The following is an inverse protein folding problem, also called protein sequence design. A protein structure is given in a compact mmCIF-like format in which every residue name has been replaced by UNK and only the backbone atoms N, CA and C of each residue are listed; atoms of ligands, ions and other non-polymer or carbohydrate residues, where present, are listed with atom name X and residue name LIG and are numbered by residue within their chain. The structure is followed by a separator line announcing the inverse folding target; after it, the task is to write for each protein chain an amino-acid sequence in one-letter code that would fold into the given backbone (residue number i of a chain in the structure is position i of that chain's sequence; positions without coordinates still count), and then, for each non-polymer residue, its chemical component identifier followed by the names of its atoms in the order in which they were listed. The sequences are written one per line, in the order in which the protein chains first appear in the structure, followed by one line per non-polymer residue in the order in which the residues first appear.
data_IF_021439527789
#
_entry.id   IF_021439527789
#
_cell.length_a   1.000
_cell.length_b   1.000
_cell.length_c   1.000
_cell.angle_alpha   90.00
_cell.angle_beta   90.00
_cell.angle_gamma   90.00
#
_symmetry.space_group_name_H-M   'P 1'
#
loop_
_entity.id
_entity.type
_entity.pdbx_description
1 polymer ?
#
# COMPACT_ATOMS: atom_id res chain seq x y z
N UNK A 1 -31.10 32.31 -1.89
CA UNK A 1 -30.72 30.18 -1.82
C UNK A 1 -30.73 30.51 -0.29
N UNK A 2 -31.33 29.24 0.44
CA UNK A 2 -30.94 28.89 1.29
C UNK A 2 -29.80 28.27 1.80
N UNK A 3 -28.57 28.68 2.51
CA UNK A 3 -27.37 28.26 3.23
C UNK A 3 -28.09 26.94 3.96
N UNK A 4 -28.27 25.51 3.44
CA UNK A 4 -28.29 24.80 3.98
C UNK A 4 -27.13 23.94 4.65
N UNK A 5 -26.82 24.16 5.80
CA UNK A 5 -25.35 24.00 6.73
C UNK A 5 -25.82 22.16 7.03
N UNK A 6 -24.94 21.58 6.23
CA UNK A 6 -24.94 20.06 6.72
C UNK A 6 -23.88 20.32 7.57
N UNK A 7 -24.12 19.83 8.89
CA UNK A 7 -23.21 19.35 10.06
C UNK A 7 -23.17 17.84 10.47
N UNK A 8 -21.80 17.18 10.28
CA UNK A 8 -21.57 15.81 10.85
C UNK A 8 -21.36 15.83 12.25
N UNK A 9 -22.09 15.18 12.94
CA UNK A 9 -21.53 14.33 14.32
C UNK A 9 -20.59 14.17 14.16
N UNK A 10 -19.60 13.82 14.79
CA UNK A 10 -18.59 12.77 15.46
C UNK A 10 -17.93 12.74 16.86
N UNK A 11 -17.30 11.66 17.17
CA UNK A 11 -17.09 11.30 18.20
C UNK A 11 -15.55 11.65 18.91
N UNK A 12 -15.06 12.54 20.03
CA UNK A 12 -13.47 12.56 20.44
C UNK A 12 -14.07 12.91 21.96
N UNK A 13 -13.17 11.58 22.15
CA UNK A 13 -13.33 11.51 23.35
C UNK A 13 -14.56 10.47 24.24
N UNK A 14 -14.88 11.17 25.11
CA UNK A 14 -16.44 10.75 26.04
C UNK A 14 -17.35 12.17 25.58
N UNK A 15 -17.08 13.00 24.13
CA UNK A 15 -17.86 14.03 23.95
C UNK A 15 -18.49 14.37 22.49
N UNK A 16 -19.75 14.54 22.07
CA UNK A 16 -20.14 14.62 20.73
C UNK A 16 -19.61 16.02 20.55
N UNK A 17 -18.89 16.25 19.24
CA UNK A 17 -18.93 17.58 18.57
C UNK A 17 -19.87 17.31 17.16
N UNK A 18 -20.20 18.57 17.01
CA UNK A 18 -20.06 19.07 15.85
C UNK A 18 -19.10 19.73 14.44
N UNK A 19 -18.92 19.06 13.37
CA UNK A 19 -18.42 19.98 12.45
C UNK A 19 -19.31 20.56 11.39
N UNK A 20 -19.15 21.74 11.14
CA UNK A 20 -19.87 22.79 9.62
C UNK A 20 -19.10 22.57 8.49
N UNK A 21 -19.69 21.96 7.32
CA UNK A 21 -19.03 21.73 6.41
C UNK A 21 -19.44 23.46 5.44
N UNK A 22 -19.13 24.43 5.63
CA UNK A 22 -19.03 25.83 4.72
C UNK A 22 -18.63 24.93 3.07
N UNK A 23 -19.21 24.06 2.10
CA UNK A 23 -18.54 24.25 0.86
C UNK A 23 -19.70 25.93 0.55
N UNK A 24 -18.06 26.70 -0.01
CA UNK A 24 -18.54 27.89 -0.44
C UNK A 24 -18.02 27.90 -2.25
N UNK A 25 -19.53 27.75 -3.02
CA UNK A 25 -19.73 27.24 -3.86
C UNK A 25 -19.85 28.96 -4.52
N UNK A 26 -18.39 28.68 -5.52
CA UNK A 26 -18.26 30.05 -6.40
C UNK A 26 -19.07 30.15 -7.84
N UNK A 27 -20.40 30.36 -7.82
CA UNK A 27 -21.30 30.59 -9.08
C UNK A 27 -20.55 31.18 -10.14
N UNK A 28 -20.14 30.23 -11.29
CA UNK A 28 -19.63 30.69 -12.52
C UNK A 28 -21.41 29.82 -13.21
N UNK A 29 -22.09 30.34 -13.84
CA UNK A 29 -22.86 30.13 -14.58
C UNK A 29 -23.21 29.66 -15.53
N UNK A 30 -23.33 28.17 -16.12
CA UNK A 30 -23.56 27.88 -17.65
C UNK A 30 -24.78 26.95 -17.12
N UNK A 31 -25.24 27.29 -18.17
CA UNK A 31 -27.02 26.56 -18.86
C UNK A 31 -27.15 24.91 -18.76
N UNK A 32 -28.08 23.81 -17.74
CA UNK A 32 -27.96 23.02 -18.53
C UNK A 32 -28.49 22.08 -19.79
N UNK A 33 -27.65 21.06 -20.58
CA UNK A 33 -28.81 20.35 -21.06
C UNK A 33 -28.61 18.66 -20.47
N UNK A 34 -30.32 18.36 -20.66
CA UNK A 34 -30.02 17.21 -20.04
C UNK A 34 -29.65 16.06 -20.67
N UNK A 35 -28.50 15.42 -20.12
CA UNK A 35 -28.76 13.59 -20.66
C UNK A 35 -28.72 12.73 -19.83
N UNK A 36 -30.04 11.80 -19.61
CA UNK A 36 -29.95 10.96 -19.32
C UNK A 36 -29.34 9.66 -19.18
N UNK A 37 -28.76 8.83 -18.15
CA UNK A 37 -28.08 7.71 -18.19
C UNK A 37 -29.14 6.52 -18.25
N UNK A 38 -28.44 5.67 -19.14
CA UNK A 38 -29.29 4.38 -20.20
C UNK A 38 -27.58 4.10 -19.87
N UNK A 39 -28.04 2.85 -18.72
CA UNK A 39 -27.32 1.81 -18.51
C UNK A 39 -27.88 0.50 -18.96
N UNK A 40 -27.22 -0.42 -19.96
CA UNK A 40 -27.26 -1.78 -20.59
C UNK A 40 -26.10 -2.00 -21.29
N UNK A 41 -25.61 -3.28 -21.54
CA UNK A 41 -24.90 -3.78 -21.76
C UNK A 41 -25.12 -5.49 -22.91
N UNK A 42 -25.84 -5.23 -23.44
CA UNK A 42 -26.33 -7.11 -23.96
C UNK A 42 -25.51 -7.05 -25.26
N UNK A 43 -24.74 -8.24 -24.44
CA UNK A 43 -23.59 -9.21 -25.30
C UNK A 43 -24.61 -10.20 -26.60
N UNK A 44 -23.47 -9.88 -27.61
CA UNK A 44 -23.83 -10.68 -28.48
C UNK A 44 -22.53 -10.93 -29.31
N UNK A 45 -21.83 -12.01 -29.65
CA UNK A 45 -20.58 -12.62 -30.41
C UNK A 45 -20.68 -12.88 -31.57
N UNK A 46 -20.23 -12.67 -32.74
CA UNK A 46 -19.85 -13.68 -33.92
C UNK A 46 -18.66 -13.54 -34.53
N UNK A 47 -17.83 -13.55 -34.62
CA UNK A 47 -16.55 -14.14 -35.47
C UNK A 47 -17.01 -13.80 -36.70
N UNK A 48 -15.68 -12.78 -37.16
CA UNK A 48 -14.55 -13.53 -37.91
C UNK A 48 -13.90 -13.37 -39.45
N UNK A 49 -12.52 -13.07 -39.74
CA UNK A 49 -11.99 -13.46 -41.36
C UNK A 49 -12.14 -12.35 -41.59
N UNK A 50 -10.69 -11.51 -42.38
CA UNK A 50 -9.72 -12.80 -42.76
C UNK A 50 -8.30 -12.02 -43.53
N UNK A 51 -7.69 -12.55 -43.57
CA UNK A 51 -6.20 -12.11 -44.36
C UNK A 51 -5.16 -10.86 -43.79
N UNK A 52 -4.05 -11.18 -44.43
CA UNK A 52 -2.79 -11.60 -44.77
C UNK A 52 -1.36 -11.27 -44.26
N UNK A 53 -0.50 -11.87 -43.65
CA UNK A 53 0.82 -11.60 -44.20
C UNK A 53 1.67 -12.47 -43.22
N UNK A 54 2.13 -13.99 -43.51
CA UNK A 54 2.88 -14.54 -44.86
C UNK A 54 4.55 -14.06 -43.82
N UNK A 55 4.95 -15.44 -43.20
CA UNK A 55 6.09 -16.17 -43.04
C UNK A 55 6.06 -17.81 -43.31
N UNK A 56 7.52 -17.86 -43.98
CA UNK A 56 7.38 -19.68 -44.16
C UNK A 56 7.65 -20.74 -43.70
N UNK A 57 7.49 -22.06 -43.83
CA UNK A 57 7.67 -23.24 -43.30
C UNK A 57 8.78 -23.99 -44.52
N UNK A 58 9.49 -24.81 -43.26
CA UNK A 58 10.02 -25.88 -43.68
C UNK A 58 10.36 -27.27 -42.72
N UNK A 59 10.18 -28.48 -43.29
CA UNK A 59 9.67 -29.28 -42.09
C UNK A 59 10.86 -31.13 -42.21
N UNK A 60 11.62 -31.83 -41.59
CA UNK A 60 12.04 -33.07 -41.38
C UNK A 60 12.73 -33.74 -40.11
N UNK A 61 12.08 -34.60 -39.62
CA UNK A 61 12.53 -35.65 -39.31
C UNK A 61 13.59 -36.65 -39.74
N UNK A 62 14.37 -37.21 -39.03
CA UNK A 62 13.94 -38.01 -38.17
C UNK A 62 15.37 -38.93 -37.39
N UNK A 63 15.33 -39.54 -36.70
CA UNK A 63 14.83 -40.73 -35.93
C UNK A 63 15.01 -41.59 -34.66
N UNK A 64 14.64 -42.09 -33.57
CA UNK A 64 15.51 -43.64 -32.91
C UNK A 64 16.24 -43.06 -32.23
N UNK A 65 15.29 -43.08 -30.51
CA UNK A 65 15.85 -44.16 -29.70
C UNK A 65 17.02 -44.58 -28.72
N UNK A 66 16.76 -44.74 -27.10
CA UNK A 66 15.62 -45.21 -26.40
C UNK A 66 15.48 -44.71 -25.19
N UNK A 67 14.77 -44.86 -23.98
CA UNK A 67 14.48 -46.51 -23.51
C UNK A 67 13.61 -46.43 -22.53
N UNK A 68 12.73 -47.88 -22.19
CA UNK A 68 12.53 -48.12 -21.07
C UNK A 68 12.68 -47.91 -19.69
N UNK A 69 11.95 -48.18 -18.44
CA UNK A 69 10.35 -48.12 -18.19
C UNK A 69 10.19 -48.45 -16.81
N UNK A 70 9.39 -47.60 -16.35
CA UNK A 70 8.03 -47.75 -15.43
C UNK A 70 7.88 -48.92 -14.17
N UNK A 71 7.38 -48.28 -13.44
CA UNK A 71 6.66 -49.27 -12.21
C UNK A 71 7.25 -49.91 -10.64
N UNK A 72 6.64 -49.14 -9.76
CA UNK A 72 6.01 -49.30 -8.56
C UNK A 72 6.35 -50.64 -7.98
N UNK A 73 6.34 -50.88 -6.75
CA UNK A 73 5.39 -51.81 -5.58
C UNK A 73 5.57 -53.39 -5.66
N UNK A 74 5.96 -53.79 -4.29
CA UNK A 74 5.47 -54.68 -3.62
C UNK A 74 6.46 -55.24 -1.98
N UNK A 75 5.70 -55.69 -1.08
CA UNK A 75 5.98 -55.97 0.07
C UNK A 75 6.32 -57.60 0.34
N UNK A 76 7.16 -57.98 1.23
CA UNK A 76 7.05 -59.20 2.20
C UNK A 76 8.43 -58.89 3.26
N UNK A 77 8.35 -59.21 4.59
CA UNK A 77 7.86 -60.56 5.40
C UNK A 77 8.59 -61.69 5.00
N UNK A 78 8.94 -62.66 6.14
CA UNK A 78 9.03 -61.91 7.62
C UNK A 78 10.71 -63.01 8.55
N UNK A 79 10.96 -62.44 9.49
CA UNK A 79 10.85 -63.07 10.72
C UNK A 79 11.20 -62.14 11.49
N UNK A 80 11.69 -62.54 12.96
CA UNK A 80 11.64 -63.88 13.92
C UNK A 80 11.47 -63.30 15.43
N UNK A 81 11.33 -64.31 16.28
CA UNK A 81 10.83 -64.20 17.29
C UNK A 81 11.17 -64.98 18.35
N UNK A 82 10.43 -64.62 19.80
CA UNK A 82 10.41 -65.02 21.19
C UNK A 82 9.55 -63.97 21.92
N UNK A 83 8.18 -64.02 22.25
CA UNK A 83 7.54 -64.78 23.19
C UNK A 83 7.36 -64.58 24.60
N UNK A 84 6.18 -64.86 25.30
CA UNK A 84 5.66 -64.17 26.62
C UNK A 84 5.38 -64.79 27.11
N UNK A 85 5.32 -64.47 28.66
CA UNK A 85 4.62 -64.54 30.20
C UNK A 85 4.37 -65.99 30.64
N UNK A 86 4.83 -65.78 31.75
CA UNK A 86 3.38 -66.64 32.91
C UNK A 86 4.08 -66.20 34.53
N UNK A 87 3.70 -65.90 35.29
CA UNK A 87 3.09 -65.66 36.81
C UNK A 87 4.05 -66.77 37.98
N UNK A 88 4.33 -66.26 39.08
CA UNK A 88 3.19 -66.99 39.86
C UNK A 88 3.77 -65.98 41.32
N UNK A 89 2.93 -66.32 42.20
CA UNK A 89 3.06 -65.38 43.41
C UNK A 89 3.68 -66.21 44.92
N UNK A 90 3.97 -65.36 45.68
CA UNK A 90 4.25 -65.92 47.16
C UNK A 90 4.03 -64.16 48.10
N UNK A 91 3.45 -64.79 49.31
CA UNK A 91 3.36 -63.69 50.41
C UNK A 91 3.94 -64.26 51.40
N UNK A 92 4.91 -63.00 52.50
CA UNK A 92 5.01 -63.61 53.70
C UNK A 92 4.75 -61.57 54.62
N UNK A 93 4.29 -61.81 55.89
CA UNK A 93 4.01 -60.69 56.64
C UNK A 93 4.85 -60.12 57.39
N UNK A 94 4.79 -58.71 58.19
CA UNK A 94 5.67 -58.37 59.23
C UNK A 94 6.67 -58.34 59.38
N UNK A 95 7.53 -57.31 60.11
CA UNK A 95 7.30 -56.02 61.18
C UNK A 95 7.76 -54.89 61.27
N UNK A 96 6.98 -54.18 61.86
CA UNK A 96 7.03 -52.44 61.94
C UNK A 96 8.16 -52.18 62.49
N UNK A 97 9.10 -50.79 62.13
CA UNK A 97 10.08 -50.17 62.98
C UNK A 97 9.80 -48.82 61.93
N UNK A 98 10.21 -47.79 63.03
CA UNK A 98 9.88 -46.42 62.41
C UNK A 98 11.20 -45.84 62.10
N UNK A 99 11.63 -45.85 60.75
CA UNK A 99 12.83 -45.08 60.05
C UNK A 99 11.65 -43.85 59.21
N UNK A 100 11.07 -42.73 60.00
CA UNK A 100 10.74 -41.30 59.69
C UNK A 100 12.28 -40.64 58.43
N UNK A 101 11.69 -41.28 57.56
CA UNK A 101 12.32 -40.83 56.26
C UNK A 101 11.72 -39.06 56.11
N UNK A 102 12.40 -37.91 56.33
CA UNK A 102 11.95 -36.84 56.22
C UNK A 102 12.39 -36.92 54.69
N UNK A 103 10.69 -36.72 54.24
CA UNK A 103 10.79 -36.44 52.53
C UNK A 103 11.85 -35.29 52.39
N UNK A 104 12.91 -35.47 51.57
CA UNK A 104 13.57 -33.83 51.11
C UNK A 104 12.82 -33.80 49.66
N UNK A 105 11.46 -32.80 49.86
CA UNK A 105 11.16 -32.27 49.33
C UNK A 105 11.43 -31.75 48.15
N UNK A 106 11.34 -31.62 46.63
CA UNK A 106 12.20 -31.68 45.31
C UNK A 106 12.01 -30.12 45.38
N UNK A 107 12.53 -29.29 45.74
CA UNK A 107 12.58 -27.82 45.56
C UNK A 107 12.20 -27.43 44.37
N UNK A 108 11.35 -26.61 43.98
CA UNK A 108 10.96 -26.45 42.69
C UNK A 108 11.52 -25.50 42.08
N UNK A 109 12.46 -25.13 40.92
CA UNK A 109 12.90 -24.25 40.21
C UNK A 109 13.14 -24.72 38.73
N UNK A 110 13.12 -23.55 38.07
CA UNK A 110 12.36 -23.34 36.74
C UNK A 110 10.98 -22.75 36.29
N UNK A 111 10.38 -23.02 35.31
CA UNK A 111 9.34 -23.29 34.61
C UNK A 111 8.78 -24.37 35.15
N UNK A 112 7.61 -23.96 35.76
CA UNK A 112 6.46 -24.81 36.87
C UNK A 112 5.12 -24.43 36.09
N UNK A 113 4.25 -25.54 35.70
CA UNK A 113 2.87 -25.83 35.50
C UNK A 113 1.96 -26.43 36.38
N UNK A 114 1.00 -25.65 37.35
CA UNK A 114 -0.09 -26.01 37.67
C UNK A 114 -1.62 -25.92 37.27
N UNK A 115 -2.50 -25.83 37.78
CA UNK A 115 -4.08 -26.03 37.47
C UNK A 115 -4.16 -24.57 37.34
N UNK A 116 -3.72 -23.87 38.20
CA UNK A 116 -4.12 -22.61 38.15
C UNK A 116 -3.30 -21.96 36.46
N UNK A 117 -1.74 -22.41 36.46
CA UNK A 117 -1.30 -21.62 35.07
C UNK A 117 0.34 -21.93 35.34
N UNK A 118 1.13 -21.55 34.58
CA UNK A 118 2.68 -21.45 34.56
C UNK A 118 2.89 -20.36 35.47
N UNK A 119 4.22 -20.54 36.31
CA UNK A 119 4.75 -20.17 37.08
C UNK A 119 6.08 -20.30 36.71
N UNK A 120 6.93 -19.59 37.79
CA UNK A 120 8.75 -19.05 37.80
C UNK A 120 8.97 -19.35 38.81
N UNK A 121 9.81 -20.54 39.43
CA UNK A 121 9.96 -20.76 40.33
C UNK A 121 11.97 -20.79 41.07
N UNK A 122 12.38 -20.12 42.16
CA UNK A 122 13.75 -19.83 42.03
C UNK A 122 14.07 -20.92 43.80
N UNK A 123 14.87 -21.65 43.69
CA UNK A 123 15.12 -22.05 44.98
C UNK A 123 13.60 -22.66 45.78
N UNK A 124 12.51 -22.72 45.42
CA UNK A 124 11.28 -23.13 45.87
C UNK A 124 10.31 -21.51 46.07
N UNK A 125 11.07 -20.54 45.62
CA UNK A 125 10.26 -19.43 46.07
C UNK A 125 9.72 -19.19 44.66
N UNK A 126 8.19 -18.51 44.43
CA UNK A 126 7.03 -18.35 43.30
C UNK A 126 7.61 -16.82 43.01
N UNK A 127 8.71 -16.46 41.57
CA UNK A 127 8.64 -15.26 41.20
C UNK A 127 8.11 -14.73 40.53
N UNK A 128 8.10 -13.22 41.02
CA UNK A 128 6.65 -12.13 41.05
C UNK A 128 7.18 -11.33 40.11
N UNK A 129 6.93 -10.23 38.97
CA UNK A 129 7.63 -9.15 38.22
C UNK A 129 8.62 -9.62 37.56
N UNK A 130 9.13 -10.69 37.35
CA UNK A 130 10.33 -11.84 37.11
C UNK A 130 10.30 -11.71 35.51
N UNK A 131 11.33 -11.38 34.89
CA UNK A 131 11.71 -12.11 33.27
C UNK A 131 12.51 -13.61 33.50
N UNK A 132 12.19 -14.15 33.28
CA UNK A 132 12.97 -15.61 32.58
C UNK A 132 13.36 -15.50 31.35
N UNK A 133 14.95 -15.94 30.57
CA UNK A 133 15.51 -16.07 29.51
C UNK A 133 16.11 -17.70 29.41
N UNK A 134 14.90 -18.71 28.69
CA UNK A 134 15.33 -20.25 28.59
C UNK A 134 16.92 -20.39 28.04
N UNK A 135 17.45 -21.63 27.51
CA UNK A 135 18.27 -21.68 26.99
C UNK A 135 18.55 -21.80 25.35
N UNK A 136 17.23 -21.26 24.89
CA UNK A 136 17.09 -20.86 23.56
C UNK A 136 17.19 -19.38 23.31
N UNK A 137 17.33 -19.05 24.58
CA UNK A 137 17.05 -17.46 24.10
C UNK A 137 15.52 -16.83 23.88
N UNK A 138 14.66 -17.59 24.26
CA UNK A 138 13.30 -17.04 24.70
C UNK A 138 12.80 -15.88 25.94
N UNK A 139 12.37 -14.92 25.68
CA UNK A 139 12.36 -14.37 27.06
C UNK A 139 10.73 -14.63 27.65
N UNK A 140 10.58 -14.64 28.49
CA UNK A 140 9.25 -14.71 29.11
C UNK A 140 8.76 -13.94 30.74
N UNK A 141 7.66 -13.57 30.73
CA UNK A 141 7.72 -12.85 31.76
C UNK A 141 6.61 -13.15 32.71
N UNK A 142 6.62 -13.10 34.04
CA UNK A 142 5.75 -13.41 34.90
C UNK A 142 5.33 -12.52 36.02
N UNK A 143 3.61 -12.29 36.20
CA UNK A 143 3.07 -10.76 37.03
C UNK A 143 3.56 -10.50 38.50
N UNK A 144 2.60 -9.61 38.75
CA UNK A 144 2.97 -9.65 40.17
C UNK A 144 2.24 -10.78 41.07
N UNK A 145 1.17 -11.33 40.33
CA UNK A 145 0.43 -12.91 40.58
C UNK A 145 1.40 -13.61 40.43
N UNK A 146 2.69 -14.13 39.69
CA UNK A 146 3.48 -15.01 39.47
C UNK A 146 2.94 -15.47 38.05
N UNK A 147 1.82 -15.13 37.37
CA UNK A 147 1.78 -16.17 36.04
C UNK A 147 2.33 -15.41 35.23
N UNK A 148 2.39 -16.44 34.25
CA UNK A 148 3.79 -16.61 33.14
C UNK A 148 2.19 -15.33 31.82
N UNK A 149 2.83 -14.23 31.24
CA UNK A 149 2.28 -13.48 30.56
C UNK A 149 1.94 -14.57 29.28
N UNK A 150 0.69 -14.51 28.60
CA UNK A 150 0.24 -14.78 27.33
C UNK A 150 -0.54 -14.09 26.39
N UNK A 151 -0.47 -13.88 25.43
CA UNK A 151 -1.23 -13.32 24.23
C UNK A 151 -1.46 -11.71 24.75
N UNK A 152 -0.60 -11.56 25.62
CA UNK A 152 -0.50 -9.91 26.17
C UNK A 152 0.22 -9.12 26.08
N UNK A 153 -0.06 -7.67 26.15
CA UNK A 153 1.44 -6.60 25.85
C UNK A 153 1.57 -6.49 27.36
N UNK A 154 2.57 -6.40 27.71
CA UNK A 154 3.19 -5.63 28.86
C UNK A 154 4.16 -4.23 28.28
N UNK A 155 4.31 -3.14 29.49
CA UNK A 155 4.47 -1.81 29.13
C UNK A 155 5.46 -1.18 30.27
N UNK A 156 6.57 -1.14 30.07
CA UNK A 156 7.33 -0.73 31.67
C UNK A 156 8.35 0.60 30.78
N UNK A 157 8.94 1.91 31.93
CA UNK A 157 9.86 2.39 30.94
C UNK A 157 9.89 3.00 29.82
N UNK A 158 8.44 2.78 29.63
CA UNK A 158 8.52 3.69 27.96
C UNK A 158 8.18 2.54 26.93
N UNK A 159 8.35 1.20 27.31
CA UNK A 159 8.75 0.62 26.00
C UNK A 159 7.74 -0.73 26.31
N UNK A 160 7.03 -1.02 25.01
CA UNK A 160 6.06 -1.91 25.05
C UNK A 160 6.45 -3.41 24.26
N UNK A 161 6.08 -4.53 25.15
CA UNK A 161 6.11 -5.96 24.78
C UNK A 161 4.99 -6.41 24.44
N UNK A 162 5.21 -7.83 24.06
CA UNK A 162 4.14 -8.98 23.36
C UNK A 162 4.30 -10.21 24.06
N UNK A 163 3.94 -11.06 24.40
CA UNK A 163 4.03 -12.79 24.81
C UNK A 163 3.25 -12.94 24.01
N UNK A 164 3.60 -14.04 23.71
CA UNK A 164 2.58 -14.87 22.86
C UNK A 164 1.56 -16.02 23.36
N UNK A 165 1.21 -16.95 22.57
CA UNK A 165 0.81 -18.05 22.97
C UNK A 165 0.88 -19.11 23.91
N UNK A 166 2.08 -19.24 23.56
CA UNK A 166 3.38 -20.05 24.36
C UNK A 166 4.10 -19.12 25.57
N UNK A 167 3.72 -17.92 25.57
CA UNK A 167 4.18 -16.93 26.67
C UNK A 167 5.69 -16.48 26.19
N UNK A 168 6.24 -16.81 24.94
CA UNK A 168 7.74 -16.51 24.51
C UNK A 168 7.31 -14.73 24.26
N UNK A 169 8.30 -13.92 24.34
CA UNK A 169 8.06 -12.25 23.77
C UNK A 169 8.28 -12.46 22.50
N UNK A 170 7.65 -11.34 21.72
CA UNK A 170 7.92 -11.11 20.34
C UNK A 170 9.32 -11.04 20.26
N UNK A 171 9.93 -10.68 19.57
CA UNK A 171 11.21 -10.43 19.31
C UNK A 171 11.33 -10.22 17.66
N UNK A 172 11.99 -9.53 16.92
CA UNK A 172 12.48 -9.40 15.73
C UNK A 172 11.09 -9.95 14.96
N UNK A 173 9.87 -9.57 15.10
CA UNK A 173 8.34 -10.34 14.62
C UNK A 173 7.55 -9.87 14.64
N UNK A 174 6.69 -9.95 13.45
CA UNK A 174 5.14 -9.10 13.33
C UNK A 174 4.19 -9.77 14.27
N UNK A 175 3.54 -8.89 14.76
CA UNK A 175 1.85 -8.86 15.46
C UNK A 175 0.73 -8.43 14.78
N UNK A 176 -0.03 -9.14 14.51
CA UNK A 176 -1.66 -8.42 13.61
C UNK A 176 -2.76 -9.32 14.32
N UNK A 177 -3.73 -7.75 14.62
CA UNK A 177 -4.87 -7.99 15.64
C UNK A 177 -5.39 -6.58 15.40
N UNK A 178 -6.80 -6.88 15.13
CA UNK A 178 -7.84 -6.11 14.76
C UNK A 178 -7.36 -4.92 13.61
N UNK A 179 -6.73 -5.73 12.77
CA UNK A 179 -6.29 -4.65 11.64
C UNK A 179 -5.34 -4.20 11.74
N UNK A 180 -4.64 -3.58 12.78
CA UNK A 180 -3.05 -3.58 12.96
C UNK A 180 -2.40 -4.20 13.08
N UNK A 181 -1.54 -4.28 12.25
CA UNK A 181 0.29 -4.69 12.26
C UNK A 181 0.80 -3.60 13.16
N UNK A 182 1.80 -4.89 14.34
CA UNK A 182 3.23 -3.93 15.31
C UNK A 182 4.08 -4.82 14.65
N UNK A 183 5.18 -3.99 15.07
CA UNK A 183 6.50 -5.14 14.93
C UNK A 183 7.47 -4.64 16.36
N UNK A 184 7.70 -5.86 16.80
CA UNK A 184 8.83 -6.20 18.11
C UNK A 184 9.94 -6.74 17.29
N UNK A 185 11.17 -5.36 17.41
CA UNK A 185 12.17 -5.83 16.65
C UNK A 185 13.31 -5.82 17.78
N UNK A 186 14.43 -5.84 17.45
CA UNK A 186 15.76 -6.13 19.16
C UNK A 186 15.42 -5.64 20.20
N UNK A 187 15.31 -6.64 20.76
CA UNK A 187 14.96 -6.55 22.39
C UNK A 187 13.68 -6.94 23.04
N UNK A 188 13.15 -7.12 21.68
CA UNK A 188 11.77 -7.20 21.78
C UNK A 188 10.87 -5.90 21.65
N UNK A 189 11.31 -4.29 21.64
CA UNK A 189 10.39 -3.17 22.05
C UNK A 189 9.49 -3.39 20.62
N UNK A 190 8.49 -3.00 20.88
CA UNK A 190 7.67 -2.37 19.59
C UNK A 190 7.72 -0.78 19.05
N UNK A 191 8.45 -1.05 17.76
CA UNK A 191 8.53 -0.45 17.28
C UNK A 191 7.42 0.70 16.91
N UNK A 192 7.36 2.55 17.59
CA UNK A 192 6.30 3.34 18.16
C UNK A 192 7.35 4.90 17.22
N UNK A 193 6.81 5.44 16.52
CA UNK A 193 6.96 6.51 15.84
C UNK A 193 8.84 6.02 14.64
N UNK A 194 8.81 5.23 14.29
CA UNK A 194 9.70 4.64 14.19
C UNK A 194 9.62 3.85 12.55
N UNK A 195 10.49 3.88 11.55
CA UNK A 195 10.88 3.30 10.02
C UNK A 195 11.89 1.93 10.82
N UNK A 196 11.07 1.69 9.82
CA UNK A 196 11.46 0.05 9.86
C UNK A 196 11.60 -0.40 7.81
N UNK A 197 13.22 -1.06 7.67
CA UNK A 197 13.27 -1.08 6.21
C UNK A 197 13.79 -2.73 6.52
N UNK A 198 12.81 -3.59 5.17
CA UNK A 198 13.64 -4.60 5.08
C UNK A 198 12.99 -5.01 3.55
N UNK A 199 13.80 -6.18 3.13
CA UNK A 199 13.80 -6.49 1.64
C UNK A 199 13.17 -5.45 0.60
N UNK A 200 13.92 -4.19 0.38
CA UNK A 200 13.93 -3.09 -0.42
C UNK A 200 12.90 -2.13 0.15
N UNK A 201 12.01 -2.66 0.91
CA UNK A 201 10.37 -1.85 1.26
C UNK A 201 11.05 -0.68 2.78
N UNK A 202 10.17 0.20 2.81
CA UNK A 202 10.52 0.78 3.88
C UNK A 202 9.04 1.17 4.65
N UNK A 203 8.63 0.97 5.95
CA UNK A 203 7.67 1.43 6.36
C UNK A 203 8.19 1.77 7.68
N UNK A 204 6.53 2.44 8.11
CA UNK A 204 6.43 3.48 9.41
C UNK A 204 5.52 2.70 10.64
N UNK A 205 6.14 3.00 11.31
CA UNK A 205 4.80 2.57 12.58
C UNK A 205 4.95 3.66 13.87
N UNK A 206 3.85 4.07 13.33
CA UNK A 206 3.51 5.21 14.15
C UNK A 206 3.31 5.67 15.90
N UNK A 207 2.72 6.41 16.36
CA UNK A 207 1.84 6.44 17.31
C UNK A 207 0.96 5.33 17.86
N UNK A 208 1.12 4.77 19.15
CA UNK A 208 0.66 3.78 19.41
C UNK A 208 1.17 2.39 18.56
N UNK A 209 2.04 2.98 17.97
CA UNK A 209 3.13 1.69 17.40
C UNK A 209 2.38 0.62 15.86
N UNK A 210 1.46 1.14 15.41
CA UNK A 210 0.58 0.63 14.67
C UNK A 210 0.97 1.18 13.21
N UNK A 211 1.82 0.23 12.11
CA UNK A 211 1.83 0.50 10.77
C UNK A 211 1.22 1.07 10.14
N UNK A 212 1.80 2.64 9.59
CA UNK A 212 0.68 3.30 8.75
C UNK A 212 0.41 2.53 7.36
N UNK A 213 -0.72 2.70 7.01
CA UNK A 213 -1.29 1.71 5.90
C UNK A 213 -2.39 2.96 5.28
N UNK A 214 -2.24 2.71 3.61
CA UNK A 214 -3.01 4.12 3.42
C UNK A 214 -3.21 5.33 3.65
N UNK A 215 -1.62 6.15 4.15
CA UNK A 215 -1.28 7.08 5.26
C UNK A 215 -0.57 7.96 4.47
N UNK A 216 -0.76 9.11 4.67
CA UNK A 216 0.62 10.13 4.06
C UNK A 216 1.43 10.40 5.50
N UNK A 217 2.59 10.74 5.66
CA UNK A 217 3.34 11.05 7.01
C UNK A 217 3.97 12.58 6.30
N UNK A 218 3.96 13.19 7.05
CA UNK A 218 4.43 14.88 6.90
C UNK A 218 5.60 14.66 8.25
N UNK A 219 6.92 14.60 7.16
CA UNK A 219 7.93 15.65 8.28
C UNK A 219 8.74 16.14 7.74
N UNK A 220 9.94 17.04 8.47
CA UNK A 220 11.24 17.73 7.55
C UNK A 220 10.92 18.55 6.30
N UNK A 221 9.55 18.92 6.54
CA UNK A 221 8.81 19.81 5.49
C UNK A 221 8.05 19.37 4.30
N UNK A 222 8.43 17.53 4.58
CA UNK A 222 8.52 16.84 3.03
C UNK A 222 6.95 15.94 3.18
N UNK A 223 6.12 15.22 2.11
CA UNK A 223 5.46 14.31 2.48
C UNK A 223 5.41 13.29 1.92
N UNK A 224 5.51 11.98 2.55
CA UNK A 224 5.28 10.93 2.29
C UNK A 224 3.95 10.16 2.16
N UNK A 225 4.35 8.96 1.94
CA UNK A 225 2.93 8.08 1.35
C UNK A 225 2.86 6.81 1.54
N UNK A 226 2.48 5.81 2.24
CA UNK A 226 2.48 4.69 2.74
C UNK A 226 1.24 3.58 2.24
N UNK A 227 1.46 2.74 1.44
CA UNK A 227 0.78 2.02 0.84
C UNK A 227 -0.48 1.45 1.18
N UNK A 228 -1.33 0.50 0.73
CA UNK A 228 -2.32 -0.46 1.35
C UNK A 228 -1.29 -1.45 1.74
N UNK A 229 -0.37 -2.07 0.71
CA UNK A 229 0.48 -2.78 1.93
C UNK A 229 1.59 -2.24 2.44
N UNK A 230 1.11 -1.31 3.03
CA UNK A 230 1.95 -0.27 3.87
C UNK A 230 3.45 -0.42 3.42
N UNK A 231 3.49 -0.23 2.35
CA UNK A 231 4.92 0.41 1.62
C UNK A 231 5.56 1.92 1.40
N UNK A 232 6.28 2.27 1.75
CA UNK A 232 6.26 3.64 1.07
C UNK A 232 6.18 4.29 -0.36
N UNK A 233 5.47 4.65 -0.73
CA UNK A 233 5.42 5.22 -2.26
C UNK A 233 6.96 5.90 -2.73
N UNK A 234 7.38 5.47 -3.79
CA UNK A 234 9.32 5.68 -3.63
C UNK A 234 9.25 5.24 -5.57
N UNK A 235 9.09 6.01 -6.30
CA UNK A 235 9.28 6.41 -7.97
C UNK A 235 7.57 6.20 -8.01
N UNK A 236 6.57 6.41 -7.93
CA UNK A 236 5.58 5.81 -8.01
C UNK A 236 4.32 6.66 -7.99
N UNK A 237 3.70 7.05 -8.83
CA UNK A 237 2.55 7.60 -9.03
C UNK A 237 1.50 7.27 -7.97
N UNK A 238 0.70 8.36 -7.55
CA UNK A 238 -0.11 8.21 -6.99
C UNK A 238 -1.38 8.77 -7.61
N UNK A 239 -2.87 8.30 -7.58
CA UNK A 239 -3.89 9.08 -8.12
C UNK A 239 -5.14 9.27 -7.63
N UNK A 240 -5.67 9.89 -6.87
CA UNK A 240 -6.93 10.31 -6.07
C UNK A 240 -7.21 11.70 -6.10
N UNK A 241 -9.07 11.80 -5.81
CA UNK A 241 -9.41 13.06 -5.63
C UNK A 241 -9.46 13.75 -7.36
N UNK A 242 -9.42 12.89 -8.74
CA UNK A 242 -9.54 13.26 -9.88
C UNK A 242 -7.89 13.54 -10.28
N UNK A 243 -6.80 13.98 -8.97
CA UNK A 243 -5.52 14.24 -9.32
C UNK A 243 -4.67 13.34 -9.65
N UNK A 244 -3.21 13.44 -10.48
CA UNK A 244 -2.26 12.96 -10.16
C UNK A 244 -1.12 13.74 -9.28
N UNK A 245 0.00 12.52 -8.79
CA UNK A 245 1.00 13.28 -7.62
C UNK A 245 1.75 11.74 -7.88
N UNK A 246 2.89 12.43 -7.55
CA UNK A 246 4.36 11.62 -7.44
C UNK A 246 5.43 11.82 -6.38
N UNK A 247 5.76 10.25 -6.07
CA UNK A 247 6.83 9.93 -5.26
C UNK A 247 8.14 10.13 -5.37
N UNK A 248 8.89 10.61 -5.41
CA UNK A 248 10.34 10.40 -5.52
C UNK A 248 11.23 9.36 -5.75
N UNK A 249 12.54 9.11 -5.86
CA UNK A 249 13.26 8.38 -5.89
C UNK A 249 13.72 8.17 -3.91
N UNK A 250 13.64 9.49 -3.33
CA UNK A 250 13.66 9.51 -1.79
C UNK A 250 12.40 9.35 -1.08
N UNK A 251 11.23 8.91 -1.97
CA UNK A 251 9.67 9.09 -1.66
C UNK A 251 9.02 9.92 -1.16
N UNK A 252 9.65 11.27 -1.12
CA UNK A 252 8.95 12.47 -1.26
C UNK A 252 8.07 13.26 -2.17
N UNK A 253 7.07 13.44 -1.87
CA UNK A 253 5.95 14.46 -2.58
C UNK A 253 6.66 14.92 -3.21
N UNK A 254 7.00 15.32 -4.82
CA UNK A 254 6.98 16.27 -5.42
C UNK A 254 6.07 17.78 -5.56
N UNK A 255 6.73 18.60 -5.21
CA UNK A 255 6.16 19.84 -5.19
C UNK A 255 6.90 20.98 -5.81
N UNK A 256 6.55 22.17 -6.75
CA UNK A 256 7.27 23.03 -7.31
C UNK A 256 8.47 22.82 -8.19
N UNK A 257 8.18 21.18 -9.30
CA UNK A 257 8.81 20.61 -9.76
C UNK A 257 8.44 20.14 -10.95
N UNK A 258 9.55 19.92 -11.76
CA UNK A 258 8.57 19.04 -13.23
C UNK A 258 9.74 17.74 -12.89
N UNK A 259 8.52 16.51 -13.08
CA UNK A 259 9.25 15.10 -12.90
C UNK A 259 8.90 14.58 -14.07
N UNK A 260 9.99 13.54 -14.44
CA UNK A 260 9.73 12.51 -15.76
C UNK A 260 9.07 11.17 -15.37
N UNK A 261 7.83 11.01 -15.46
CA UNK A 261 7.52 9.81 -15.61
C UNK A 261 7.17 9.19 -16.60
N UNK A 262 7.74 7.91 -17.20
CA UNK A 262 7.14 7.07 -18.19
C UNK A 262 7.41 7.78 -19.69
N UNK A 263 9.28 8.40 -19.72
CA UNK A 263 8.98 9.14 -20.56
C UNK A 263 8.34 10.55 -20.78
N UNK A 264 7.59 11.22 -20.27
CA UNK A 264 6.28 12.07 -20.39
C UNK A 264 6.78 12.95 -18.75
N UNK A 265 7.07 14.45 -19.21
CA UNK A 265 7.19 15.14 -18.19
C UNK A 265 5.92 15.88 -18.01
N UNK A 266 6.14 15.85 -16.48
CA UNK A 266 5.00 16.66 -15.42
C UNK A 266 5.50 17.70 -14.45
N UNK A 267 4.74 18.72 -14.81
CA UNK A 267 4.70 20.06 -13.64
C UNK A 267 3.59 19.47 -12.09
N UNK A 268 4.66 19.73 -11.36
CA UNK A 268 4.30 19.35 -9.97
C UNK A 268 3.66 20.73 -9.46
N UNK A 269 2.87 21.11 -9.06
CA UNK A 269 2.60 22.24 -8.59
C UNK A 269 2.63 22.86 -7.05
N UNK A 270 2.63 23.81 -6.12
CA UNK A 270 2.75 23.87 -4.76
C UNK A 270 2.10 22.80 -4.18
N UNK A 271 0.88 21.87 -4.46
CA UNK A 271 0.12 20.97 -3.36
C UNK A 271 0.69 19.95 -3.86
N UNK A 272 1.57 19.34 -5.04
CA UNK A 272 2.21 18.40 -6.11
C UNK A 272 1.05 17.78 -6.81
N UNK A 273 0.19 17.88 -7.00
CA UNK A 273 -0.73 17.80 -8.42
C UNK A 273 0.32 18.08 -9.83
N UNK A 274 0.17 17.08 -10.61
CA UNK A 274 1.11 16.89 -11.51
C UNK A 274 -0.20 17.13 -13.12
N UNK A 275 0.47 18.28 -13.55
CA UNK A 275 -0.23 18.53 -15.02
C UNK A 275 1.04 17.89 -15.84
N UNK A 276 0.60 17.17 -17.12
CA UNK A 276 1.20 17.25 -18.33
C UNK A 276 1.55 18.47 -19.07
N UNK A 277 2.84 18.37 -19.58
CA UNK A 277 3.29 19.63 -20.74
C UNK A 277 2.13 19.84 -21.48
N UNK A 278 1.89 18.38 -22.30
CA UNK A 278 1.28 18.66 -23.17
C UNK A 278 -0.31 18.66 -23.00
N UNK A 279 -1.01 18.73 -21.74
CA UNK A 279 -2.26 18.61 -21.31
C UNK A 279 -2.24 20.59 -21.21
N UNK A 280 -1.34 20.74 -20.69
CA UNK A 280 -1.26 22.83 -20.38
C UNK A 280 -1.16 23.14 -21.64
N UNK A 281 -0.29 22.83 -23.11
CA UNK A 281 0.05 23.09 -24.34
C UNK A 281 -1.51 23.19 -24.97
N UNK A 282 -2.44 22.12 -25.01
CA UNK A 282 -3.52 21.61 -25.62
C UNK A 282 -4.42 22.63 -24.97
N UNK A 283 -4.08 22.88 -23.16
CA UNK A 283 -5.42 23.65 -22.85
C UNK A 283 -5.35 25.12 -23.08
N UNK A 284 -4.24 25.56 -23.22
CA UNK A 284 -3.94 26.97 -23.77
C UNK A 284 -4.48 27.14 -25.37
N UNK A 285 -4.19 25.97 -26.18
CA UNK A 285 -4.12 26.09 -27.55
C UNK A 285 -5.80 26.54 -28.08
N UNK A 286 -6.79 25.50 -26.91
CA UNK A 286 -7.92 25.51 -26.82
C UNK A 286 -8.71 26.91 -26.32
N UNK A 287 -7.88 27.20 -25.51
CA UNK A 287 -8.17 28.59 -25.04
C UNK A 287 -8.10 29.77 -25.86
N UNK A 288 -7.11 29.65 -25.87
CA UNK A 288 -6.83 30.68 -27.65
C UNK A 288 -7.77 30.49 -29.18
N UNK A 289 -7.78 29.18 -29.36
CA UNK A 289 -9.38 29.33 -30.50
C UNK A 289 -10.78 29.22 -29.98
N UNK A 290 -10.98 29.40 -28.51
CA UNK A 290 -12.32 29.85 -27.96
C UNK A 290 -12.20 31.21 -27.51
N UNK A 291 -11.29 32.12 -27.59
CA UNK A 291 -11.11 33.85 -28.01
C UNK A 291 -11.06 34.46 -29.02
N UNK A 292 -10.65 33.77 -29.77
CA UNK A 292 -10.48 34.20 -31.30
C UNK A 292 -11.69 33.81 -32.37
N UNK A 293 -11.89 32.83 -32.00
CA UNK A 293 -13.37 32.16 -33.35
C UNK A 293 -14.29 31.55 -32.72
N UNK A 294 -14.43 31.59 -30.91
CA UNK A 294 -15.04 30.63 -30.54
C UNK A 294 -14.94 29.33 -30.82
N UNK A 295 -13.80 28.80 -31.20
CA UNK A 295 -13.41 27.45 -31.42
C UNK A 295 -13.77 27.38 -32.91
N UNK A 296 -14.59 27.84 -33.90
CA UNK A 296 -14.88 27.92 -35.24
C UNK A 296 -13.90 27.52 -35.98
N UNK A 297 -13.74 26.84 -37.06
CA UNK A 297 -12.75 26.63 -38.33
C UNK A 297 -13.43 27.14 -39.47
N UNK A 298 -14.45 27.94 -39.56
CA UNK A 298 -15.06 28.92 -40.53
C UNK A 298 -15.37 29.84 -40.21
N UNK A 299 -14.98 30.71 -38.96
CA UNK A 299 -14.90 32.22 -38.41
C UNK A 299 -14.20 32.93 -39.28
N UNK A 300 -14.55 34.03 -39.99
CA UNK A 300 -14.04 35.06 -40.37
C UNK A 300 -13.63 36.57 -40.19
N UNK A 301 -12.53 37.16 -39.92
CA UNK A 301 -12.43 38.75 -40.09
C UNK A 301 -11.41 39.21 -40.33
N UNK A 302 -11.71 39.97 -41.64
CA UNK A 302 -11.33 40.43 -42.57
C UNK A 302 -10.62 39.32 -43.32
N UNK A 303 -9.22 39.71 -43.44
CA UNK A 303 -8.01 38.82 -43.94
C UNK A 303 -7.71 38.05 -42.69
N UNK A 304 -8.07 37.55 -41.80
CA UNK A 304 -7.91 36.48 -40.55
C UNK A 304 -9.05 35.09 -41.32
N UNK A 305 -8.79 34.29 -40.79
CA UNK A 305 -9.64 33.16 -41.02
C UNK A 305 -9.43 31.80 -40.02
N UNK A 306 -10.44 31.34 -39.89
CA UNK A 306 -10.25 29.87 -39.22
C UNK A 306 -10.33 29.80 -37.59
N UNK A 307 -10.54 28.41 -36.86
CA UNK A 307 -10.30 28.26 -35.58
C UNK A 307 -9.14 28.82 -34.85
N UNK A 308 -7.86 29.36 -35.39
CA UNK A 308 -7.07 30.68 -34.68
C UNK A 308 -6.64 31.92 -35.73
N UNK A 309 -8.01 32.20 -36.20
CA UNK A 309 -7.79 33.87 -36.78
C UNK A 309 -6.86 34.35 -37.80
N UNK A 310 -5.93 32.86 -38.18
CA UNK A 310 -5.09 33.19 -39.01
C UNK A 310 -4.60 33.67 -40.22
N UNK A 311 -3.76 34.66 -40.43
CA UNK A 311 -3.97 35.29 -41.72
C UNK A 311 -4.35 34.59 -42.81
N UNK A 312 -5.18 34.58 -44.04
CA UNK A 312 -5.50 33.53 -44.97
C UNK A 312 -4.24 33.60 -45.71
N UNK A 313 -3.00 34.13 -45.87
CA UNK A 313 -1.81 34.24 -46.45
C UNK A 313 -1.03 33.33 -45.75
N UNK A 314 -1.21 33.06 -44.50
CA UNK A 314 -0.38 31.56 -43.93
C UNK A 314 -0.57 30.37 -44.09
N UNK A 315 -1.84 30.30 -44.75
CA UNK A 315 -3.09 28.81 -44.82
C UNK A 315 -2.47 28.00 -46.40
N UNK A 316 -1.91 29.03 -47.20
CA UNK A 316 -1.31 28.41 -48.64
C UNK A 316 -2.58 28.65 -49.71
N UNK A 317 -3.40 28.65 -48.85
CA UNK A 317 -5.14 28.65 -49.81
C UNK A 317 -5.57 27.10 -49.56
N UNK A 318 -4.84 26.39 -48.32
CA UNK A 318 -5.76 25.51 -48.04
C UNK A 318 -6.29 25.70 -46.42
N UNK A 319 -7.52 25.78 -46.48
CA UNK A 319 -8.73 26.14 -45.46
C UNK A 319 -9.32 25.06 -44.83
N UNK A 320 -8.57 23.57 -44.75
CA UNK A 320 -8.99 22.21 -43.96
C UNK A 320 -8.80 23.41 -42.45
N UNK A 321 -9.42 21.47 -41.94
CA UNK A 321 -9.21 22.19 -40.24
C UNK A 321 -7.36 21.28 -40.06
N UNK A 322 -7.01 20.65 -40.62
CA UNK A 322 -6.12 19.60 -40.60
C UNK A 322 -4.76 20.76 -40.40
N UNK A 323 -4.92 21.59 -42.08
CA UNK A 323 -3.87 22.60 -42.35
C UNK A 323 -3.83 23.68 -41.28
N UNK A 324 -5.35 24.29 -40.85
CA UNK A 324 -5.26 25.47 -39.82
C UNK A 324 -4.57 24.80 -38.28
N UNK A 325 -4.92 23.63 -37.92
CA UNK A 325 -4.10 23.45 -36.81
C UNK A 325 -2.78 23.26 -37.18
N UNK A 326 -2.18 22.22 -38.07
CA UNK A 326 -1.17 22.63 -38.49
C UNK A 326 -0.37 23.47 -38.71
N UNK A 327 -0.77 24.81 -39.33
CA UNK A 327 -0.28 25.88 -39.51
C UNK A 327 -0.03 27.25 -38.06
N UNK A 328 -0.43 26.23 -36.93
CA UNK A 328 -1.14 27.62 -36.15
C UNK A 328 0.18 27.00 -35.16
N UNK A 329 0.06 25.32 -34.99
CA UNK A 329 0.95 24.90 -34.30
C UNK A 329 2.56 25.62 -34.65
N UNK A 330 3.28 25.55 -35.98
CA UNK A 330 4.17 25.79 -36.31
C UNK A 330 4.11 27.31 -36.06
N UNK A 331 3.16 28.47 -35.95
CA UNK A 331 2.86 29.39 -35.77
C UNK A 331 3.77 30.41 -34.31
N UNK A 332 2.76 29.57 -33.49
CA UNK A 332 3.05 29.32 -31.88
C UNK A 332 4.59 29.00 -31.50
N UNK A 333 4.31 27.61 -32.36
CA UNK A 333 6.27 27.33 -31.81
C UNK A 333 7.43 28.43 -32.42
N UNK A 334 7.19 28.62 -33.50
CA UNK A 334 8.36 29.37 -34.07
C UNK A 334 7.89 31.23 -33.50
N UNK A 335 7.02 31.81 -32.82
CA UNK A 335 7.09 32.94 -32.15
C UNK A 335 6.55 32.84 -30.80
N UNK A 336 6.25 32.13 -29.80
CA UNK A 336 5.82 32.37 -28.96
C UNK A 336 6.39 31.19 -28.25
N UNK A 337 7.33 29.92 -28.68
CA UNK A 337 7.68 28.63 -28.64
C UNK A 337 6.46 27.65 -27.86
N UNK A 338 5.58 28.04 -27.44
CA UNK A 338 4.68 27.32 -26.93
C UNK A 338 3.31 28.17 -26.98
N UNK A 339 2.30 27.03 -26.70
CA UNK A 339 0.80 27.80 -26.99
C UNK A 339 0.49 28.50 -25.16
N UNK A 340 1.34 28.17 -24.15
CA UNK A 340 1.43 28.42 -22.92
C UNK A 340 1.83 29.84 -22.92
N UNK A 341 3.03 29.90 -23.85
CA UNK A 341 3.65 31.01 -23.60
C UNK A 341 2.61 31.85 -24.86
N UNK A 342 2.04 31.61 -25.80
CA UNK A 342 1.42 32.06 -26.88
C UNK A 342 0.03 33.00 -25.76
N UNK A 343 -0.24 32.52 -25.15
CA UNK A 343 -1.64 32.41 -24.06
C UNK A 343 -1.16 33.63 -22.77
N UNK A 344 -0.45 33.59 -22.63
CA UNK A 344 0.57 34.53 -21.50
C UNK A 344 0.42 35.54 -22.05
N UNK A 345 0.95 35.56 -23.36
CA UNK A 345 0.88 37.09 -24.67
C UNK A 345 0.03 37.32 -24.63
N UNK A 346 -1.12 36.68 -25.11
CA UNK A 346 -2.77 37.44 -25.19
C UNK A 346 -3.25 37.95 -24.35
N UNK A 347 -2.74 37.31 -23.03
CA UNK A 347 -3.19 38.04 -21.75
C UNK A 347 -2.98 39.47 -20.83
N UNK A 348 -1.95 39.52 -21.95
CA UNK A 348 -1.39 40.95 -22.06
C UNK A 348 -1.83 42.05 -23.05
N UNK A 349 -1.97 41.70 -24.07
CA UNK A 349 -1.94 42.22 -25.04
C UNK A 349 -3.36 41.95 -26.14
N UNK A 350 -4.33 41.26 -26.01
CA UNK A 350 -5.47 40.56 -26.68
C UNK A 350 -5.53 40.33 -27.84
N UNK A 351 -4.11 39.65 -28.80
CA UNK A 351 -3.81 39.08 -29.59
C UNK A 351 -2.69 37.99 -29.38
N UNK A 352 -2.60 37.33 -30.46
CA UNK A 352 -1.00 36.38 -30.71
C UNK A 352 -1.09 36.23 -32.21
#
# INVERSE_FOLDING_TARGET
MDNKKHYKLYKSGKQWRTVALSVTAVALGLTFANVTANADTTTTNTDNATTAAVATTSSATSEVSSNSTVSSSVASTTTDASTLTSASSATSESTADSSAVASSASVQNGIVTEDAGTYYYVNGEKQVDAFYTNDSGQVFYFGDDGLMYKNQFYSNWGNTYYFGEDGARYTDQFYSNWGNLYYFGEGGVRYTNQFYSNWGNLYYFGEGGVRYTNQFYTNWGNIYYFGEDGVRYTNRLYSNWGNNYYFGSDGALAKNTTVNVNGTNYTANADGVLSSKSAEEEAAKEWIAQRESGGSYTARNGSCYGRYQLLISYLGGDLSPENQERVADNYVASRYGSWVAAKAFWQSHNWY
#
